data_IF_561543726319
#
_entry.id   IF_561543726319
#
_cell.length_a   1.000
_cell.length_b   1.000
_cell.length_c   1.000
_cell.angle_alpha   90.00
_cell.angle_beta   90.00
_cell.angle_gamma   90.00
#
_symmetry.space_group_name_H-M   'P 1'
#
loop_
_entity.id
_entity.type
_entity.pdbx_description
1 polymer ?
#
# COMPACT_ATOMS: atom_id res chain seq x y z
N UNK A 1 14.57 10.01 -25.30
CA UNK A 1 14.43 8.70 -25.74
C UNK A 1 14.99 7.77 -25.23
N UNK A 2 14.39 6.31 -25.08
CA UNK A 2 14.38 5.24 -24.12
C UNK A 2 15.62 4.38 -24.73
N UNK A 3 16.79 4.10 -23.89
CA UNK A 3 17.98 3.25 -24.34
C UNK A 3 17.24 2.05 -25.31
N UNK A 4 17.96 1.23 -25.71
CA UNK A 4 17.07 0.17 -26.47
C UNK A 4 17.50 -0.93 -25.51
N UNK A 5 18.76 -1.12 -24.67
CA UNK A 5 18.80 -1.97 -23.90
C UNK A 5 17.74 -1.76 -22.78
N UNK A 6 17.40 -1.27 -22.52
CA UNK A 6 16.11 -1.02 -21.63
C UNK A 6 14.98 -1.65 -22.01
N UNK A 7 14.30 -1.17 -23.35
CA UNK A 7 13.54 -1.36 -23.87
C UNK A 7 13.57 -3.34 -24.13
N UNK A 8 14.80 -3.85 -24.52
CA UNK A 8 14.91 -5.14 -24.44
C UNK A 8 14.82 -6.30 -23.22
N UNK A 9 15.27 -5.51 -22.10
CA UNK A 9 15.21 -6.11 -20.92
C UNK A 9 13.48 -5.98 -20.36
N UNK A 10 12.87 -4.91 -20.11
CA UNK A 10 11.44 -4.66 -20.07
C UNK A 10 10.95 -6.00 -21.16
N UNK A 11 10.76 -5.72 -22.42
CA UNK A 11 10.47 -6.83 -23.20
C UNK A 11 11.03 -8.22 -22.69
N UNK A 12 12.06 -8.87 -22.13
CA UNK A 12 12.70 -10.23 -21.58
C UNK A 12 11.42 -9.92 -20.27
N UNK A 13 11.29 -9.18 -19.24
CA UNK A 13 10.42 -9.01 -18.27
C UNK A 13 8.77 -9.52 -18.84
N UNK A 14 8.66 -9.36 -19.18
CA UNK A 14 6.83 -9.11 -20.08
C UNK A 14 6.65 -10.37 -20.83
N UNK A 15 7.72 -11.05 -21.71
CA UNK A 15 7.93 -12.66 -21.85
C UNK A 15 7.61 -13.60 -20.69
N UNK A 16 8.43 -13.08 -19.48
CA UNK A 16 8.57 -13.98 -18.70
C UNK A 16 7.05 -13.79 -18.08
N UNK A 17 6.37 -12.68 -18.12
CA UNK A 17 4.97 -12.82 -16.71
C UNK A 17 4.06 -13.23 -17.87
N UNK A 18 4.67 -12.98 -19.36
CA UNK A 18 3.17 -14.05 -20.30
C UNK A 18 3.06 -15.41 -19.96
N UNK A 19 4.70 -15.95 -18.84
CA UNK A 19 4.23 -17.26 -19.43
C UNK A 19 3.27 -17.48 -18.16
N UNK A 20 3.04 -16.55 -17.43
CA UNK A 20 2.33 -16.84 -15.69
C UNK A 20 0.96 -16.51 -16.73
N UNK A 21 -0.21 -17.72 -16.45
CA UNK A 21 -1.50 -17.82 -16.70
C UNK A 21 -2.32 -16.34 -16.11
N UNK A 22 -2.03 -16.18 -14.89
CA UNK A 22 -2.83 -15.07 -13.98
C UNK A 22 -2.38 -13.86 -13.50
N UNK A 23 -1.68 -13.48 -14.29
CA UNK A 23 -1.09 -12.22 -13.79
C UNK A 23 -0.78 -10.79 -14.73
N UNK A 24 -1.00 -9.61 -14.56
CA UNK A 24 -1.19 -8.70 -15.37
C UNK A 24 0.19 -8.28 -14.56
N UNK A 25 1.08 -7.63 -15.63
CA UNK A 25 2.74 -7.21 -15.47
C UNK A 25 2.73 -5.81 -15.63
N UNK A 26 3.05 -5.29 -14.30
CA UNK A 26 3.26 -3.66 -14.86
C UNK A 26 4.81 -3.84 -14.09
N UNK A 27 5.75 -2.83 -14.98
CA UNK A 27 7.10 -2.54 -15.12
C UNK A 27 7.22 -1.44 -14.92
N UNK A 28 8.34 -0.07 -14.19
CA UNK A 28 8.81 0.64 -14.27
C UNK A 28 10.64 0.93 -14.53
N UNK A 29 10.54 1.52 -15.15
CA UNK A 29 12.06 1.35 -15.45
C UNK A 29 12.89 3.04 -16.06
N UNK A 30 13.73 2.85 -15.67
CA UNK A 30 14.86 4.31 -15.68
C UNK A 30 15.89 4.06 -16.89
N UNK A 31 16.74 5.25 -17.39
CA UNK A 31 17.62 4.96 -18.26
C UNK A 31 18.45 3.98 -17.87
N UNK A 32 18.42 3.54 -16.63
CA UNK A 32 19.65 2.57 -15.76
C UNK A 32 18.85 0.98 -16.29
N UNK A 33 17.92 0.84 -16.65
CA UNK A 33 17.02 -0.15 -16.42
C UNK A 33 15.51 -0.26 -15.91
N UNK A 34 15.13 -1.74 -15.41
CA UNK A 34 13.97 -1.79 -14.94
C UNK A 34 14.37 -1.46 -13.25
N UNK A 35 13.43 -0.60 -12.88
CA UNK A 35 13.39 -0.52 -11.07
C UNK A 35 12.41 -1.35 -10.23
N UNK A 36 10.85 -1.28 -10.72
CA UNK A 36 10.28 -2.34 -10.18
C UNK A 36 9.41 -3.37 -11.20
N UNK A 37 9.01 -4.46 -11.08
CA UNK A 37 8.56 -5.32 -12.05
C UNK A 37 7.86 -6.07 -10.92
N UNK A 38 6.63 -6.35 -11.60
CA UNK A 38 5.52 -6.84 -10.41
C UNK A 38 4.42 -7.40 -11.28
N UNK A 39 3.21 -8.46 -10.63
CA UNK A 39 2.01 -8.72 -11.10
C UNK A 39 0.65 -8.09 -10.23
N UNK A 40 0.09 -7.99 -11.18
CA UNK A 40 -1.24 -7.85 -10.31
C UNK A 40 -2.57 -8.63 -10.46
N UNK A 41 -3.28 -8.96 -9.55
CA UNK A 41 -3.81 -9.97 -9.37
C UNK A 41 -5.61 -9.28 -10.40
N UNK A 42 -6.01 -7.88 -10.45
CA UNK A 42 -6.86 -7.25 -10.75
C UNK A 42 -5.99 -6.22 -12.17
N UNK A 43 -6.29 -6.99 -13.07
CA UNK A 43 -6.13 -5.93 -14.67
C UNK A 43 -6.57 -4.49 -14.44
N UNK A 44 -5.66 -3.69 -14.86
CA UNK A 44 -6.01 -2.38 -15.50
C UNK A 44 -6.97 -2.90 -16.35
N UNK A 45 -8.40 -1.44 -16.70
CA UNK A 45 -8.71 -1.68 -17.76
C UNK A 45 -8.49 -1.72 -19.25
N UNK A 46 -7.38 -1.33 -19.45
CA UNK A 46 -6.27 -1.01 -21.03
C UNK A 46 -4.74 -0.95 -20.44
N UNK A 47 -3.76 -1.35 -21.76
CA UNK A 47 -2.45 -1.33 -21.26
C UNK A 47 -1.98 -0.01 -21.45
N UNK A 48 -1.10 0.22 -20.39
CA UNK A 48 -0.23 1.65 -20.33
C UNK A 48 0.54 1.79 -20.63
N UNK A 49 1.53 2.54 -21.61
CA UNK A 49 2.95 2.77 -21.66
C UNK A 49 3.21 4.09 -22.05
N UNK A 50 3.92 4.48 -21.31
CA UNK A 50 4.09 5.73 -20.71
C UNK A 50 5.39 6.10 -20.48
N UNK A 51 5.92 7.12 -21.30
CA UNK A 51 7.59 7.98 -20.78
C UNK A 51 7.21 9.45 -20.28
N UNK A 52 7.41 9.48 -18.93
CA UNK A 52 7.39 10.83 -18.47
C UNK A 52 8.89 10.46 -17.52
N UNK A 53 9.08 12.14 -16.83
CA UNK A 53 9.86 12.58 -15.72
C UNK A 53 9.80 12.17 -14.69
N UNK A 54 8.40 11.68 -14.50
CA UNK A 54 7.71 10.90 -13.12
C UNK A 54 7.06 9.40 -13.57
N UNK A 55 7.71 8.27 -13.23
CA UNK A 55 6.47 7.05 -13.31
C UNK A 55 5.54 7.22 -12.79
N UNK A 56 4.33 6.78 -13.40
CA UNK A 56 2.81 6.37 -13.09
C UNK A 56 2.93 5.68 -11.95
N UNK A 57 3.34 6.15 -10.38
CA UNK A 57 3.32 5.01 -9.30
C UNK A 57 2.45 4.48 -8.96
N UNK A 58 0.90 5.29 -8.68
CA UNK A 58 -0.30 5.35 -8.24
C UNK A 58 -1.05 3.74 -8.31
N UNK A 59 -1.09 3.47 -9.70
CA UNK A 59 -1.50 2.41 -9.75
C UNK A 59 -0.93 0.99 -9.19
N UNK A 60 0.77 1.14 -8.84
CA UNK A 60 1.60 0.06 -7.97
C UNK A 60 0.95 0.64 -6.48
N UNK A 61 0.78 1.63 -5.58
CA UNK A 61 0.66 1.79 -4.80
C UNK A 61 -0.94 1.24 -4.23
N UNK A 62 -1.58 1.57 -4.76
CA UNK A 62 -3.21 0.94 -5.25
C UNK A 62 -3.27 -0.59 -4.99
N UNK A 63 -2.84 -1.28 -5.70
CA UNK A 63 -2.56 -2.44 -5.70
C UNK A 63 -1.63 -2.60 -4.50
N UNK A 64 -0.41 -2.46 -3.90
CA UNK A 64 0.22 -2.90 -2.61
C UNK A 64 -0.72 -2.19 -1.10
N UNK A 65 -1.58 -1.25 -1.72
CA UNK A 65 -2.24 -1.06 -0.50
C UNK A 65 -3.52 -2.10 -0.81
N UNK A 66 -4.34 -2.59 -1.74
CA UNK A 66 -4.93 -3.65 -1.39
C UNK A 66 -4.82 -4.98 -0.98
N UNK A 67 -2.92 -5.04 -1.37
CA UNK A 67 -2.51 -6.77 -1.00
C UNK A 67 -2.23 -6.28 0.55
N UNK A 68 -2.93 -6.66 1.62
CA UNK A 68 -3.21 -6.81 2.78
C UNK A 68 -1.85 -7.95 3.29
N UNK A 69 -0.90 -7.65 3.92
CA UNK A 69 0.00 -8.80 4.49
C UNK A 69 -0.82 -9.23 5.52
N UNK A 70 -0.43 -10.75 5.45
CA UNK A 70 -1.96 -11.25 5.98
C UNK A 70 -0.76 -12.58 6.50
N UNK A 71 -1.14 -13.69 7.37
CA UNK A 71 -0.94 -14.68 8.05
C UNK A 71 -1.93 -15.18 7.87
N UNK A 72 -2.04 -16.90 7.72
CA UNK A 72 -3.68 -17.71 7.56
C UNK A 72 -2.57 -18.86 8.18
N UNK A 73 -3.31 -19.25 9.21
CA UNK A 73 -2.93 -20.16 10.29
C UNK A 73 -4.25 -21.48 9.83
N UNK A 74 -4.41 -22.86 9.29
CA UNK A 74 -5.10 -23.66 9.29
C UNK A 74 -5.15 -24.68 10.22
N UNK A 75 -5.94 -24.78 10.47
CA UNK A 75 -6.10 -25.62 12.07
C UNK A 75 -6.79 -27.23 11.77
N UNK A 76 -5.71 -28.56 11.55
CA UNK A 76 -6.81 -29.65 11.19
C UNK A 76 -6.49 -30.74 12.38
N UNK A 77 -7.11 -31.81 12.67
CA UNK A 77 -6.77 -32.75 13.42
C UNK A 77 -5.56 -33.12 13.49
N UNK A 78 -4.25 -33.39 12.55
CA UNK A 78 -2.92 -33.27 12.71
C UNK A 78 -2.38 -32.46 13.50
N UNK A 79 -2.84 -31.14 13.20
CA UNK A 79 -1.95 -29.50 13.58
C UNK A 79 -2.34 -28.68 12.80
N UNK A 80 -1.24 -27.76 13.21
CA UNK A 80 -1.42 -26.24 12.18
C UNK A 80 -0.37 -25.97 11.14
N UNK A 81 -0.65 -25.90 9.67
CA UNK A 81 -0.21 -25.25 8.67
C UNK A 81 -0.20 -23.74 8.82
N UNK A 82 1.10 -23.06 9.05
CA UNK A 82 0.86 -21.47 8.83
C UNK A 82 1.59 -21.10 7.30
N UNK A 83 0.66 -20.03 6.61
CA UNK A 83 1.52 -19.86 5.77
C UNK A 83 1.56 -18.10 5.85
N UNK A 84 2.29 -17.79 5.27
CA UNK A 84 2.48 -16.07 5.30
C UNK A 84 3.14 -15.61 3.90
N UNK A 85 2.26 -15.30 3.14
CA UNK A 85 2.99 -14.55 1.67
C UNK A 85 4.20 -13.37 2.36
N UNK A 86 5.24 -13.37 1.59
CA UNK A 86 6.03 -12.47 1.87
C UNK A 86 5.51 -10.77 1.00
N UNK A 87 6.35 -10.19 1.71
CA UNK A 87 6.61 -8.58 0.79
C UNK A 87 7.77 -8.79 0.19
N UNK A 88 8.47 -9.48 0.90
CA UNK A 88 9.68 -10.35 -0.45
C UNK A 88 10.29 -11.48 -0.27
N UNK A 89 10.33 -11.94 -1.72
CA UNK A 89 10.96 -13.22 -1.16
C UNK A 89 9.98 -14.41 -1.32
N UNK A 90 10.18 -15.33 -0.86
CA UNK A 90 9.41 -16.64 -0.69
C UNK A 90 8.60 -16.69 -0.02
N UNK A 91 7.62 -17.25 0.14
CA UNK A 91 6.32 -17.62 0.67
C UNK A 91 6.89 -18.35 2.15
N UNK A 92 6.54 -17.83 3.19
CA UNK A 92 7.16 -18.40 4.90
C UNK A 92 5.79 -19.69 4.75
N UNK A 93 6.31 -20.86 4.85
CA UNK A 93 5.33 -21.87 5.42
C UNK A 93 5.96 -22.71 6.33
N UNK A 94 5.38 -22.91 7.44
CA UNK A 94 5.85 -23.52 8.62
C UNK A 94 4.36 -24.64 9.39
N UNK A 95 4.84 -25.66 9.93
CA UNK A 95 4.35 -26.62 10.22
C UNK A 95 4.29 -26.94 11.81
N UNK A 96 3.18 -26.83 12.66
CA UNK A 96 2.89 -27.54 13.77
C UNK A 96 2.40 -28.58 13.90
N UNK A 97 3.08 -29.95 14.05
CA UNK A 97 2.19 -31.03 14.40
C UNK A 97 1.67 -31.56 16.15
N UNK A 98 0.30 -32.15 16.10
CA UNK A 98 0.10 -32.21 17.61
C UNK A 98 -0.84 -31.13 17.91
N UNK A 99 -1.72 -31.25 18.90
CA UNK A 99 -2.72 -30.17 19.77
C UNK A 99 -1.44 -29.48 20.43
N UNK A 100 -1.33 -28.47 20.69
CA UNK A 100 -0.53 -27.71 21.43
C UNK A 100 -1.36 -26.27 21.45
N UNK A 101 -2.38 -25.58 21.89
CA UNK A 101 -3.05 -24.08 21.79
C UNK A 101 -1.63 -23.37 21.90
N UNK A 102 -1.00 -23.73 23.03
CA UNK A 102 -0.10 -22.24 23.43
C UNK A 102 0.93 -22.50 22.38
N UNK A 103 1.89 -23.49 22.06
CA UNK A 103 2.57 -23.35 20.85
C UNK A 103 2.21 -23.37 19.47
N UNK A 104 0.67 -23.29 19.31
CA UNK A 104 0.37 -22.95 17.86
C UNK A 104 0.34 -21.34 18.05
N UNK A 105 -0.43 -20.85 18.77
CA UNK A 105 -0.16 -19.47 19.08
C UNK A 105 1.05 -18.42 19.13
N UNK A 106 1.80 -18.95 20.31
CA UNK A 106 3.21 -18.19 20.05
C UNK A 106 3.82 -18.67 18.76
N UNK A 107 4.05 -20.03 17.52
CA UNK A 107 4.11 -19.93 16.40
C UNK A 107 3.75 -18.69 15.69
N UNK A 108 2.02 -18.55 15.69
CA UNK A 108 1.33 -17.61 15.10
C UNK A 108 1.93 -16.18 14.97
N UNK A 109 2.03 -16.06 16.34
CA UNK A 109 2.42 -14.69 16.89
C UNK A 109 3.79 -14.13 16.44
N UNK A 110 4.67 -15.24 16.42
CA UNK A 110 6.26 -15.17 16.12
C UNK A 110 6.16 -14.60 15.07
N UNK A 111 5.49 -15.83 13.79
CA UNK A 111 5.72 -15.22 12.38
C UNK A 111 4.99 -14.26 12.21
N UNK A 112 3.71 -13.46 12.67
CA UNK A 112 2.94 -12.23 12.27
C UNK A 112 3.75 -11.34 12.58
N UNK A 113 4.44 -11.17 13.72
CA UNK A 113 5.60 -10.47 14.06
C UNK A 113 6.98 -10.21 13.22
N UNK A 114 7.30 -11.55 12.70
CA UNK A 114 8.60 -11.51 11.97
C UNK A 114 8.25 -10.79 10.19
N UNK A 115 7.10 -10.98 9.39
CA UNK A 115 6.54 -10.50 8.59
C UNK A 115 5.61 -9.36 8.48
N UNK A 116 6.02 -8.58 9.53
CA UNK A 116 4.97 -7.30 9.77
C UNK A 116 3.68 -7.82 9.51
N UNK A 117 2.73 -8.66 9.47
CA UNK A 117 1.66 -8.46 8.84
C UNK A 117 0.75 -7.76 9.65
N UNK A 118 -0.83 -7.24 8.37
CA UNK A 118 -1.71 -6.20 8.69
C UNK A 118 -2.69 -7.24 9.39
N UNK A 119 -2.73 -8.40 8.91
CA UNK A 119 -3.83 -8.93 9.65
C UNK A 119 -3.45 -10.75 10.00
N UNK A 120 -4.15 -11.58 10.75
CA UNK A 120 -4.45 -12.84 11.07
C UNK A 120 -5.53 -13.92 10.39
N UNK A 121 -5.22 -14.56 10.06
CA UNK A 121 -6.86 -15.32 9.86
C UNK A 121 -6.29 -16.88 10.55
N UNK A 122 -7.58 -16.86 11.01
CA UNK A 122 -7.77 -18.01 12.21
C UNK A 122 -8.17 -19.24 11.75
N UNK A 123 -7.89 -20.30 10.85
CA UNK A 123 -9.21 -21.20 10.01
C UNK A 123 -8.95 -22.52 10.81
N UNK A 124 -10.28 -23.09 11.22
CA UNK A 124 -10.89 -24.45 11.81
C UNK A 124 -11.97 -24.65 12.55
N UNK A 125 -12.10 -25.70 12.62
CA UNK A 125 -12.94 -26.22 13.55
C UNK A 125 -13.37 -25.49 14.77
N UNK A 126 -14.37 -25.20 15.21
CA UNK A 126 -15.47 -24.12 17.00
C UNK A 126 -14.35 -24.58 18.32
N UNK A 127 -14.28 -26.09 17.90
CA UNK A 127 -13.64 -26.16 19.25
C UNK A 127 -11.55 -26.01 19.16
N UNK A 128 -11.30 -26.44 18.25
CA UNK A 128 -10.13 -26.22 17.87
C UNK A 128 -9.59 -24.46 17.94
N UNK A 129 -10.58 -23.30 17.47
CA UNK A 129 -10.29 -22.38 17.32
C UNK A 129 -10.66 -21.53 18.86
N UNK A 130 -11.60 -22.31 19.54
CA UNK A 130 -12.14 -21.53 20.92
C UNK A 130 -11.08 -21.69 21.46
N UNK A 131 -10.11 -22.62 21.82
CA UNK A 131 -8.80 -23.34 22.62
C UNK A 131 -7.77 -22.01 22.11
N UNK A 132 -7.37 -21.92 20.82
CA UNK A 132 -6.53 -20.91 20.28
C UNK A 132 -6.55 -19.85 20.08
N UNK A 133 -7.50 -19.33 19.54
CA UNK A 133 -7.84 -17.41 19.17
C UNK A 133 -7.93 -16.62 20.47
N UNK A 134 -8.38 -17.02 21.42
CA UNK A 134 -7.71 -16.21 23.15
C UNK A 134 -6.74 -15.95 23.40
N UNK A 135 -5.57 -17.43 23.08
CA UNK A 135 -4.31 -17.15 23.09
C UNK A 135 -3.66 -16.47 22.35
N UNK A 136 -3.61 -16.13 20.55
CA UNK A 136 -3.24 -15.45 19.88
C UNK A 136 -3.41 -13.86 20.39
N UNK A 137 -4.91 -13.78 20.25
CA UNK A 137 -5.47 -11.93 20.40
C UNK A 137 -4.86 -11.52 22.27
N UNK A 138 -4.61 -12.57 22.93
CA UNK A 138 -3.68 -12.12 24.03
C UNK A 138 -2.21 -11.75 24.28
N UNK A 139 -2.04 -12.30 22.57
CA UNK A 139 0.13 -12.11 22.73
C UNK A 139 0.07 -10.62 22.21
N UNK A 140 0.77 -9.93 23.31
CA UNK A 140 1.68 -8.41 22.88
C UNK A 140 2.39 -8.23 22.39
N UNK A 141 2.53 -9.34 21.39
CA UNK A 141 3.42 -8.97 20.13
C UNK A 141 2.32 -8.94 19.15
N UNK A 142 1.23 -8.70 18.99
CA UNK A 142 0.02 -8.88 17.42
C UNK A 142 -0.04 -7.36 18.26
N UNK A 143 0.20 -6.61 17.20
CA UNK A 143 -0.20 -5.24 16.47
C UNK A 143 -1.29 -5.44 15.69
N UNK A 144 -1.98 -6.40 15.18
CA UNK A 144 -2.89 -6.61 14.01
C UNK A 144 -4.34 -7.45 14.55
N UNK A 145 -5.08 -7.09 13.82
CA UNK A 145 -6.63 -7.73 13.94
C UNK A 145 -6.73 -9.40 13.92
N UNK A 146 -6.55 -10.05 14.53
CA UNK A 146 -6.92 -11.50 14.39
C UNK A 146 -8.39 -11.75 13.97
N UNK A 147 -8.88 -12.35 12.66
CA UNK A 147 -10.09 -12.93 12.43
C UNK A 147 -9.98 -14.59 12.45
N UNK A 148 -11.05 -15.11 12.92
CA UNK A 148 -11.21 -15.97 12.99
C UNK A 148 -12.36 -16.39 11.60
N UNK A 149 -12.09 -17.76 11.37
CA UNK A 149 -13.31 -18.41 10.37
C UNK A 149 -13.55 -20.29 10.65
N UNK A 150 -14.85 -19.97 11.20
CA UNK A 150 -14.91 -21.22 11.72
C UNK A 150 -15.24 -22.33 10.57
N UNK A 151 -14.70 -23.76 9.96
CA UNK A 151 -15.13 -24.78 9.21
C UNK A 151 -15.93 -25.70 9.62
N UNK A 152 -17.04 -25.97 8.98
CA UNK A 152 -17.54 -27.43 9.26
C UNK A 152 -16.88 -28.74 8.11
N UNK A 153 -16.42 -29.29 8.85
CA UNK A 153 -15.19 -30.53 8.50
C UNK A 153 -15.84 -31.26 7.43
N UNK A 154 -17.64 -31.12 7.18
CA UNK A 154 -18.07 -32.05 6.53
C UNK A 154 -18.58 -31.35 5.22
N UNK A 155 -18.72 -29.97 5.01
CA UNK A 155 -19.31 -29.40 3.99
C UNK A 155 -19.01 -27.97 2.96
N UNK A 156 -17.89 -27.81 3.51
CA UNK A 156 -16.67 -26.50 2.78
C UNK A 156 -15.43 -27.18 2.40
N UNK A 157 -16.13 -26.67 1.19
CA UNK A 157 -14.40 -27.07 -0.26
C UNK A 157 -13.46 -26.07 0.46
N UNK A 158 -12.12 -26.62 -0.31
CA UNK A 158 -11.11 -25.97 -0.42
C UNK A 158 -11.06 -24.19 -1.13
N UNK A 159 -12.32 -24.66 -2.00
CA UNK A 159 -12.79 -22.96 -2.92
C UNK A 159 -13.30 -22.26 -2.36
N UNK A 160 -14.38 -22.87 -1.45
CA UNK A 160 -15.20 -21.85 -0.75
C UNK A 160 -14.41 -20.77 0.29
N UNK A 161 -13.30 -22.30 1.31
CA UNK A 161 -12.58 -21.44 2.00
C UNK A 161 -11.42 -20.62 1.23
N UNK A 162 -11.20 -20.56 0.32
CA UNK A 162 -10.64 -19.18 -0.40
C UNK A 162 -11.07 -18.22 -0.79
N UNK A 163 -12.36 -18.13 -1.36
CA UNK A 163 -13.04 -17.19 -1.58
C UNK A 163 -14.04 -16.51 -0.21
N UNK A 164 -13.88 -16.99 0.87
CA UNK A 164 -13.81 -16.54 2.28
C UNK A 164 -13.38 -15.91 2.83
N UNK A 165 -11.46 -16.77 2.57
CA UNK A 165 -10.44 -15.48 3.23
C UNK A 165 -10.53 -14.28 2.46
N UNK A 166 -10.86 -14.27 0.96
CA UNK A 166 -10.10 -13.21 -0.23
C UNK A 166 -11.09 -12.37 0.77
N UNK A 167 -12.46 -12.54 0.60
CA UNK A 167 -13.19 -11.37 1.19
C UNK A 167 -13.09 -10.97 2.60
N UNK A 168 -12.54 -11.88 3.14
CA UNK A 168 -11.84 -11.06 4.81
C UNK A 168 -10.92 -10.24 4.76
N UNK A 169 -10.04 -10.63 3.69
CA UNK A 169 -8.99 -9.51 3.06
C UNK A 169 -9.38 -8.13 2.57
N UNK A 170 -10.43 -8.23 1.74
CA UNK A 170 -10.65 -7.23 0.71
C UNK A 170 -11.55 -6.51 1.64
N UNK A 171 -12.49 -7.17 2.74
CA UNK A 171 -13.01 -6.11 3.67
C UNK A 171 -11.97 -5.49 4.84
N UNK A 172 -11.17 -5.72 4.99
CA UNK A 172 -10.41 -5.55 5.97
C UNK A 172 -9.21 -4.04 4.92
N UNK A 173 -8.69 -4.54 3.81
CA UNK A 173 -8.35 -3.35 3.19
C UNK A 173 -9.60 -2.30 2.49
N UNK A 174 -10.83 -2.33 2.55
CA UNK A 174 -11.49 -1.70 2.87
C UNK A 174 -11.77 -0.92 3.60
N UNK A 175 -11.52 -1.47 5.08
CA UNK A 175 -12.26 -1.11 6.39
C UNK A 175 -10.48 0.26 6.71
N UNK A 176 -9.58 -0.32 6.15
CA UNK A 176 -8.74 0.89 6.37
C UNK A 176 -8.49 2.20 5.46
N UNK A 177 -9.08 1.82 4.34
CA UNK A 177 -9.17 3.17 3.59
C UNK A 177 -10.49 4.05 4.65
N UNK A 178 -11.59 3.33 4.72
CA UNK A 178 -12.49 4.39 5.69
C UNK A 178 -11.75 4.90 6.49
N UNK A 179 -11.12 3.70 7.57
CA UNK A 179 -10.58 4.65 8.46
C UNK A 179 -9.63 5.85 8.03
N UNK A 180 -8.66 5.71 7.03
CA UNK A 180 -7.68 6.73 6.71
C UNK A 180 -8.47 7.96 6.68
N UNK A 181 -9.99 8.21 5.66
CA UNK A 181 -10.56 9.09 5.39
C UNK A 181 -11.21 9.85 6.64
N UNK A 182 -11.86 8.86 7.79
CA UNK A 182 -12.64 9.53 9.25
C UNK A 182 -11.29 10.17 9.56
N UNK A 183 -10.17 9.47 9.82
CA UNK A 183 -8.98 10.24 10.31
C UNK A 183 -8.96 11.51 9.73
N UNK A 184 -8.72 11.76 8.57
CA UNK A 184 -8.42 12.61 7.55
C UNK A 184 -9.12 13.63 7.95
N UNK A 185 -10.67 13.52 7.96
CA UNK A 185 -11.68 14.21 8.25
C UNK A 185 -12.09 14.72 9.24
N UNK A 186 -11.28 14.22 10.46
CA UNK A 186 -11.39 14.80 12.37
C UNK A 186 -10.34 15.42 11.60
N UNK A 187 -8.78 15.02 11.29
CA UNK A 187 -7.81 16.30 11.36
C UNK A 187 -8.52 17.32 10.45
N UNK A 188 -8.76 17.07 9.35
CA UNK A 188 -9.24 18.66 8.84
C UNK A 188 -10.24 19.56 9.58
N UNK A 189 -11.38 19.57 10.14
CA UNK A 189 -12.18 19.54 11.06
C UNK A 189 -11.56 20.13 11.72
N UNK A 190 -10.48 19.78 12.51
CA UNK A 190 -9.62 20.26 13.78
C UNK A 190 -8.71 21.38 13.33
N UNK A 191 -8.18 21.90 11.88
CA UNK A 191 -7.40 22.39 11.62
C UNK A 191 -6.24 21.83 11.31
N UNK A 192 -6.46 20.83 11.93
CA UNK A 192 -5.08 19.87 11.19
C UNK A 192 -4.52 19.14 10.23
N UNK A 193 -5.40 19.21 9.26
CA UNK A 193 -5.51 18.30 7.97
C UNK A 193 -6.02 19.74 7.06
N UNK A 194 -5.89 19.62 5.76
CA UNK A 194 -6.28 20.52 4.77
C UNK A 194 -6.43 19.59 3.39
N UNK A 195 -7.12 20.54 2.64
CA UNK A 195 -8.02 20.05 1.66
C UNK A 195 -7.68 20.24 -0.01
N UNK A 196 -7.56 19.72 -1.01
CA UNK A 196 -7.05 20.27 -2.02
C UNK A 196 -5.68 20.08 -2.76
N UNK A 197 -4.90 20.58 -3.69
CA UNK A 197 -4.31 20.05 -4.65
C UNK A 197 -3.47 21.70 -4.07
N UNK A 198 -4.21 22.59 -3.79
CA UNK A 198 -2.76 23.95 -3.53
C UNK A 198 -2.48 23.46 -1.73
N UNK A 199 -3.39 23.58 -0.96
CA UNK A 199 -2.86 22.70 0.62
C UNK A 199 -2.23 21.90 0.11
N UNK A 200 -2.01 20.50 -0.58
CA UNK A 200 -0.98 19.78 -0.45
C UNK A 200 -0.10 19.87 -1.00
N UNK A 201 0.15 20.35 -1.95
CA UNK A 201 1.37 20.99 -2.48
C UNK A 201 2.40 21.56 -1.62
N UNK A 202 1.76 22.73 -0.17
CA UNK A 202 2.30 23.37 0.32
C UNK A 202 2.69 23.09 1.67
N UNK A 203 2.20 22.46 1.74
CA UNK A 203 2.38 21.39 2.94
C UNK A 203 3.42 20.37 3.13
N UNK A 204 4.06 19.60 1.42
CA UNK A 204 4.66 18.90 1.35
C UNK A 204 5.89 19.82 1.80
N UNK A 205 6.18 20.89 0.68
CA UNK A 205 6.86 21.72 0.40
C UNK A 205 7.45 22.15 1.91
N UNK A 206 6.58 22.32 2.79
CA UNK A 206 7.44 22.95 4.00
C UNK A 206 6.83 22.11 5.10
N UNK A 207 7.50 20.55 4.52
CA UNK A 207 7.59 19.66 5.73
C UNK A 207 6.61 19.51 6.73
N UNK A 208 5.37 19.58 6.19
CA UNK A 208 4.22 19.65 7.44
C UNK A 208 3.19 18.60 7.12
N UNK A 209 3.98 17.73 6.07
CA UNK A 209 2.78 16.65 5.80
C UNK A 209 3.07 15.83 6.44
N UNK A 210 2.02 15.22 7.09
CA UNK A 210 2.49 13.67 8.12
C UNK A 210 1.56 12.29 7.56
N UNK A 211 0.62 12.70 6.69
CA UNK A 211 0.26 11.90 5.39
C UNK A 211 -0.38 12.59 4.60
N UNK A 212 -0.26 12.32 3.09
CA UNK A 212 -1.12 12.43 2.00
C UNK A 212 -1.92 11.10 1.82
N UNK A 213 -3.53 11.85 1.45
CA UNK A 213 -4.64 11.10 0.41
C UNK A 213 -4.47 12.01 -0.63
N UNK A 214 -4.84 10.75 -1.50
CA UNK A 214 -5.01 10.91 -3.31
C UNK A 214 -6.04 10.02 -3.63
N UNK A 215 -6.46 10.36 -4.01
CA UNK A 215 -7.33 9.52 -5.41
C UNK A 215 -6.42 9.72 -6.21
N UNK A 216 -6.31 8.75 -7.43
CA UNK A 216 -5.50 8.73 -8.72
C UNK A 216 -6.57 8.45 -9.82
N UNK A 217 -7.13 9.18 -10.62
CA UNK A 217 -7.79 9.35 -11.43
C UNK A 217 -7.09 9.31 -12.85
N UNK A 218 -6.86 7.96 -13.63
CA UNK A 218 -6.38 8.04 -14.64
C UNK A 218 -6.55 9.03 -15.26
N UNK A 219 -7.70 9.70 -15.73
CA UNK A 219 -8.35 11.08 -17.14
C UNK A 219 -7.41 12.41 -15.98
N UNK A 220 -7.32 12.53 -15.09
CA UNK A 220 -6.58 13.61 -14.97
C UNK A 220 -5.22 13.94 -15.70
N UNK A 221 -5.61 15.13 -16.15
CA UNK A 221 -4.34 15.62 -17.50
C UNK A 221 -3.86 17.44 -16.34
N UNK A 222 -3.70 17.33 -14.98
CA UNK A 222 -3.51 18.28 -14.50
C UNK A 222 -1.84 17.93 -14.72
N UNK A 223 -0.90 19.12 -14.86
CA UNK A 223 0.57 19.04 -14.70
C UNK A 223 0.82 19.62 -12.96
N UNK A 224 2.01 19.24 -12.98
CA UNK A 224 2.50 19.76 -11.81
C UNK A 224 3.96 19.95 -11.91
N UNK A 225 5.00 20.64 -10.83
CA UNK A 225 6.24 21.17 -11.69
C UNK A 225 7.08 20.54 -10.70
N UNK A 226 8.56 19.82 -11.01
CA UNK A 226 9.24 19.40 -9.70
C UNK A 226 10.77 19.79 -9.93
N UNK A 227 11.48 20.24 -8.88
CA UNK A 227 12.76 20.15 -9.17
C UNK A 227 13.36 19.01 -8.53
N UNK A 228 14.89 18.69 -8.27
CA UNK A 228 15.62 17.36 -7.95
C UNK A 228 15.28 16.93 -6.24
N UNK A 229 15.35 18.00 -5.64
CA UNK A 229 14.79 17.87 -4.27
C UNK A 229 13.48 16.96 -3.78
N UNK A 230 13.14 16.76 -3.27
CA UNK A 230 11.55 15.91 -3.16
C UNK A 230 10.41 17.46 -2.75
N UNK A 231 10.58 18.05 -2.13
CA UNK A 231 10.29 19.06 -1.64
C UNK A 231 10.43 20.54 -2.42
N UNK A 232 10.85 20.58 -4.04
CA UNK A 232 10.56 21.63 -4.68
C UNK A 232 9.71 21.02 -5.71
N UNK A 233 8.56 21.01 -5.48
CA UNK A 233 7.32 21.00 -6.04
C UNK A 233 6.22 22.09 -6.05
N UNK A 234 5.64 22.37 -7.34
CA UNK A 234 4.68 23.30 -7.37
C UNK A 234 3.32 22.81 -8.29
N UNK A 235 2.37 23.58 -8.54
CA UNK A 235 1.24 23.08 -9.20
C UNK A 235 1.20 24.14 -10.32
N UNK A 236 2.05 25.34 -10.30
CA UNK A 236 2.54 26.00 -11.63
C UNK A 236 3.95 25.76 -11.41
N UNK A 237 4.56 26.49 -12.69
CA UNK A 237 6.13 26.62 -13.01
C UNK A 237 6.47 27.95 -12.40
N UNK A 238 5.73 28.45 -12.01
CA UNK A 238 6.17 30.25 -11.12
C UNK A 238 6.64 29.46 -9.84
N UNK A 239 5.60 28.66 -9.53
CA UNK A 239 5.57 28.46 -7.45
C UNK A 239 6.43 27.24 -7.75
N UNK A 240 6.88 26.82 -8.85
CA UNK A 240 7.83 25.21 -8.63
C UNK A 240 9.52 26.28 -8.48
N UNK A 241 9.43 27.43 -9.32
CA UNK A 241 10.52 27.84 -9.25
C UNK A 241 10.97 28.67 -7.94
N UNK A 242 9.95 29.21 -7.17
CA UNK A 242 10.06 30.34 -6.19
C UNK A 242 10.65 28.79 -4.76
N UNK A 243 9.94 28.02 -5.16
CA UNK A 243 10.47 26.87 -4.27
C UNK A 243 12.11 26.07 -4.14
N UNK A 244 12.41 26.13 -5.39
CA UNK A 244 14.02 25.74 -6.12
C UNK A 244 14.85 26.99 -5.96
N UNK A 245 16.00 26.44 -4.78
CA UNK A 245 16.85 27.94 -4.74
C UNK A 245 17.82 27.92 -5.97
N UNK A 246 18.14 29.25 -6.60
CA UNK A 246 19.18 29.51 -7.45
C UNK A 246 20.24 29.21 -6.32
N UNK A 247 21.08 28.22 -6.55
CA UNK A 247 22.29 27.72 -6.62
C UNK A 247 23.18 27.87 -7.21
N UNK A 248 24.08 29.08 -6.95
CA UNK A 248 25.66 29.15 -8.28
C UNK A 248 25.06 29.80 -9.33
N UNK A 249 24.06 30.25 -10.08
CA UNK A 249 23.64 31.58 -11.03
C UNK A 249 23.40 30.43 -12.03
N UNK A 250 23.21 28.76 -11.60
CA UNK A 250 22.74 28.00 -12.60
C UNK A 250 21.29 28.04 -12.48
N UNK A 251 20.39 28.25 -13.82
CA UNK A 251 18.73 27.94 -13.20
C UNK A 251 18.42 26.71 -13.13
N UNK A 252 17.83 26.68 -12.00
CA UNK A 252 16.71 25.20 -11.16
C UNK A 252 16.71 24.39 -12.77
N UNK A 253 17.18 23.37 -12.55
CA UNK A 253 16.33 22.16 -13.41
C UNK A 253 14.74 21.86 -13.31
N UNK A 254 14.04 22.50 -13.59
CA UNK A 254 12.30 21.88 -13.37
C UNK A 254 12.06 21.38 -14.50
N UNK A 255 11.11 20.08 -13.88
CA UNK A 255 10.55 18.88 -14.70
C UNK A 255 9.20 19.24 -14.71
N UNK A 256 8.31 19.06 -15.94
CA UNK A 256 6.68 18.75 -15.35
C UNK A 256 6.58 16.98 -15.40
N UNK A 257 5.28 16.91 -15.25
CA UNK A 257 4.40 15.59 -15.00
C UNK A 257 3.19 15.63 -14.63
N UNK A 258 2.92 14.88 -14.89
CA UNK A 258 1.09 14.34 -14.24
C UNK A 258 1.12 14.81 -12.68
N UNK A 259 0.12 15.62 -12.12
CA UNK A 259 0.30 16.47 -10.85
C UNK A 259 0.40 15.24 -9.67
N UNK A 260 -0.59 14.55 -9.67
CA UNK A 260 -0.45 13.51 -8.84
C UNK A 260 0.92 12.87 -8.95
N UNK A 261 1.16 12.23 -9.88
CA UNK A 261 2.86 11.53 -9.84
C UNK A 261 4.11 12.28 -9.26
N UNK A 262 3.70 13.77 -9.50
CA UNK A 262 4.42 14.45 -9.04
C UNK A 262 4.41 14.80 -7.05
N UNK A 263 2.81 14.75 -7.09
CA UNK A 263 2.76 14.96 -5.29
C UNK A 263 3.01 13.48 -4.61
N UNK A 264 3.20 12.70 -5.58
CA UNK A 264 3.31 11.06 -4.71
C UNK A 264 4.54 11.27 -4.95
N UNK A 265 5.74 11.46 -5.63
CA UNK A 265 7.25 11.78 -5.96
C UNK A 265 7.59 12.47 -4.64
N UNK A 266 6.83 13.55 -4.79
CA UNK A 266 7.44 14.56 -3.29
C UNK A 266 6.87 13.79 -2.01
N UNK A 267 6.19 13.06 -1.35
CA UNK A 267 5.51 12.35 -0.85
C UNK A 267 6.49 11.29 -0.21
N UNK A 268 6.83 10.16 -1.30
CA UNK A 268 7.32 9.27 -0.72
C UNK A 268 9.01 9.48 -1.03
N UNK A 269 9.46 10.35 -1.51
CA UNK A 269 10.53 10.89 -1.49
C UNK A 269 11.11 11.85 -0.11
N UNK A 270 10.11 12.27 0.72
CA UNK A 270 10.20 13.05 2.06
C UNK A 270 9.83 11.72 3.04
N UNK A 271 9.36 10.55 3.25
CA UNK A 271 8.82 9.54 3.66
C UNK A 271 7.40 10.22 4.53
N UNK A 272 6.92 10.82 3.71
CA UNK A 272 5.27 10.95 4.23
C UNK A 272 4.38 9.38 3.65
N UNK A 273 4.16 8.97 4.47
CA UNK A 273 2.94 7.92 4.13
C UNK A 273 2.00 8.69 3.15
N UNK A 274 1.57 7.69 2.05
CA UNK A 274 0.32 7.81 1.49
C UNK A 274 -0.36 7.21 1.57
N UNK A 275 -1.64 7.07 1.53
CA UNK A 275 -2.71 6.19 0.72
C UNK A 275 -3.71 6.68 -0.19
N UNK A 276 -3.75 5.92 -1.04
CA UNK A 276 -4.60 6.11 -2.35
C UNK A 276 -5.81 5.97 -2.14
N UNK A 277 -7.23 6.43 -2.22
CA UNK A 277 -7.99 6.37 -1.92
C UNK A 277 -8.89 6.21 -3.10
N UNK A 278 -9.78 5.52 -3.33
CA UNK A 278 -10.26 4.99 -4.54
C UNK A 278 -11.92 5.91 -4.55
N UNK A 279 -12.20 6.03 -5.92
CA UNK A 279 -13.53 7.09 -5.73
C UNK A 279 -14.50 6.68 -5.93
N UNK A 280 -14.98 7.24 -4.28
CA UNK A 280 -16.53 7.22 -3.75
C UNK A 280 -17.28 8.49 -3.65
N UNK A 281 -17.99 8.12 -4.24
CA UNK A 281 -19.11 9.75 -4.62
C UNK A 281 -19.55 9.98 -3.52
N UNK A 282 -19.47 9.78 -2.81
CA UNK A 282 -20.26 10.09 -1.08
C UNK A 282 -19.00 11.16 -0.01
N UNK A 283 -17.76 10.74 -0.60
CA UNK A 283 -15.84 11.10 0.08
C UNK A 283 -14.91 11.24 -0.38
N UNK A 284 -15.42 12.19 -1.26
CA UNK A 284 -14.74 13.20 -2.40
C UNK A 284 -13.67 14.16 -1.71
N UNK A 285 -12.37 13.78 -1.74
CA UNK A 285 -11.45 15.01 -1.35
C UNK A 285 -11.14 16.15 -2.26
N UNK A 286 -11.40 17.03 -2.11
CA UNK A 286 -11.20 18.62 -3.00
C UNK A 286 -9.79 17.83 -4.18
N UNK A 287 -10.43 18.48 -4.78
CA UNK A 287 -9.25 18.63 -6.79
C UNK A 287 -8.37 16.80 -6.30
N UNK A 288 -9.49 16.07 -5.52
CA UNK A 288 -8.74 14.13 -5.07
C UNK A 288 -7.19 14.45 -4.33
N UNK A 289 -7.02 15.29 -3.32
CA UNK A 289 -6.14 15.32 -2.56
C UNK A 289 -7.03 16.05 -1.52
N UNK A 290 -5.82 15.14 -0.01
CA UNK A 290 -6.32 15.65 0.83
C UNK A 290 -4.56 15.38 1.86
N UNK A 291 -4.41 16.07 2.89
CA UNK A 291 -3.39 16.15 3.67
C UNK A 291 -3.19 16.24 5.28
N UNK A 292 -3.14 15.53 6.27
CA UNK A 292 -3.01 15.63 7.47
C UNK A 292 -1.30 15.76 7.86
N UNK A 293 -1.61 17.47 8.56
CA UNK A 293 -0.53 17.83 9.18
C UNK A 293 0.15 17.10 10.25
N UNK A 294 1.73 17.31 10.75
CA UNK A 294 2.20 17.05 12.31
C UNK A 294 1.46 17.95 13.19
N UNK A 295 1.15 17.12 14.08
CA UNK A 295 0.48 17.34 15.45
C UNK A 295 1.69 17.10 16.65
N UNK A 296 1.82 18.34 17.24
CA UNK A 296 2.58 17.36 18.12
C UNK A 296 1.95 17.32 19.47
N UNK A 297 2.52 16.23 19.84
CA UNK A 297 1.70 15.24 20.64
C UNK A 297 0.80 13.96 20.33
N UNK A 298 0.64 13.85 19.08
CA UNK A 298 0.64 13.18 18.08
C UNK A 298 1.27 12.21 17.28
N UNK A 299 2.02 10.97 17.91
CA UNK A 299 3.09 10.04 17.60
C UNK A 299 2.40 9.50 15.49
N UNK A 300 3.46 9.98 14.80
CA UNK A 300 3.72 10.39 13.20
C UNK A 300 3.21 8.07 13.22
N UNK A 301 3.87 7.61 13.74
CA UNK A 301 3.63 5.83 14.44
C UNK A 301 2.29 5.88 14.11
N UNK A 302 1.13 6.47 14.78
CA UNK A 302 0.39 6.02 14.71
C UNK A 302 -1.02 6.24 12.93
N UNK A 303 -0.05 7.13 12.15
CA UNK A 303 -0.66 7.10 11.14
C UNK A 303 0.22 6.67 9.71
N UNK A 304 1.43 6.27 10.34
CA UNK A 304 2.35 5.33 9.66
C UNK A 304 1.57 4.37 9.65
N UNK A 305 0.84 3.27 10.87
CA UNK A 305 0.41 1.83 11.03
C UNK A 305 -0.71 2.08 10.29
N UNK A 306 -1.40 3.19 9.76
CA UNK A 306 -2.72 2.96 9.27
C UNK A 306 -2.45 2.56 7.50
N UNK A 307 -1.22 2.67 7.37
CA UNK A 307 -1.02 3.22 5.53
C UNK A 307 0.00 1.38 5.82
N UNK A 308 0.58 1.14 6.52
CA UNK A 308 1.47 -0.19 6.46
C UNK A 308 0.93 -1.25 6.73
N UNK A 309 0.17 -1.67 7.67
CA UNK A 309 -0.35 -2.08 8.56
C UNK A 309 -1.94 -2.48 7.73
#
# INVERSE_FOLDING_TARGET
MVPSTVVEQVADLVEVAQKSDDALFACLASSAGPLVATTFPDPPTHDVVDVAGVPRIGPFLESEQSLLHHVVAVLDRSGMTLIAPPRHGEVVRETLIGHNPDGAAELIARVAHLTDTSLVLIVGSPSTLDAIHPLVVRDGRLFCPVLRIDIDDERQSDAELAEEMVRHVADRSARRVVEALRLYRYFESHGAGADGVVASVQALRSGRASMLLVHDDPDDERHGWFGADPAHIGYDLADAALATPDIGGEHPHIESGRLVDVVLRSAIGQGVPVMVVPSVPDERLADGMGVIFHVDGFADDGLAELVER
#
